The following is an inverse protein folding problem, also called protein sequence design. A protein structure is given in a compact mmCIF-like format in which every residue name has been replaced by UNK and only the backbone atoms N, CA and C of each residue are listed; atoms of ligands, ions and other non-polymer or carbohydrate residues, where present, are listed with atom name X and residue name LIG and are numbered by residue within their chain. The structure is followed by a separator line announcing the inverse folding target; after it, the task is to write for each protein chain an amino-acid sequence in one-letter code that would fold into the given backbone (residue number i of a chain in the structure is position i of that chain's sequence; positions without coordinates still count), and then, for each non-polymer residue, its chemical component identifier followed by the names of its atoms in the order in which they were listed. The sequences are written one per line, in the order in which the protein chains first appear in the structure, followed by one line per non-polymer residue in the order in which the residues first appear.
data_IF_312123168225
#
_entry.id   IF_312123168225
#
_cell.length_a   1.000
_cell.length_b   1.000
_cell.length_c   1.000
_cell.angle_alpha   90.00
_cell.angle_beta   90.00
_cell.angle_gamma   90.00
#
_symmetry.space_group_name_H-M   'P 1'
#
loop_
_entity.id
_entity.type
_entity.pdbx_description
1 polymer ?
#
# COMPACT_ATOMS: atom_id res chain seq x y z
N UNK A 1 5.57 -12.91 6.12
CA UNK A 1 6.00 -11.45 4.98
C UNK A 1 5.30 -10.27 5.78
N UNK A 2 4.27 -9.58 6.12
CA UNK A 2 3.62 -8.23 6.68
C UNK A 2 4.84 -8.04 8.10
N UNK A 3 5.11 -8.62 8.74
CA UNK A 3 6.02 -8.28 9.98
C UNK A 3 7.51 -7.99 8.92
N UNK A 4 8.14 -8.47 8.26
CA UNK A 4 9.16 -8.06 7.52
C UNK A 4 9.19 -6.64 6.95
N UNK A 5 8.05 -6.27 6.30
CA UNK A 5 7.80 -5.19 5.24
C UNK A 5 7.88 -4.25 6.55
N UNK A 6 7.17 -4.49 7.84
CA UNK A 6 6.72 -3.16 8.93
C UNK A 6 8.24 -2.96 9.59
N UNK A 7 9.08 -4.15 9.13
CA UNK A 7 10.35 -3.79 10.26
C UNK A 7 11.33 -2.46 8.72
N UNK A 8 10.82 -3.17 7.69
CA UNK A 8 11.82 -2.01 6.51
C UNK A 8 11.12 -1.04 6.46
N UNK A 9 10.14 -1.15 6.37
CA UNK A 9 9.26 0.34 5.53
C UNK A 9 7.81 0.92 6.89
N UNK A 10 7.82 2.22 7.17
CA UNK A 10 7.03 2.83 8.36
C UNK A 10 5.51 2.03 7.50
N UNK A 11 4.79 2.14 8.46
CA UNK A 11 3.40 1.97 8.84
C UNK A 11 2.18 2.87 8.98
N UNK A 12 1.10 3.12 7.95
CA UNK A 12 0.41 4.13 8.51
C UNK A 12 -0.69 3.28 8.09
N UNK A 13 -2.00 3.82 9.01
CA UNK A 13 -3.68 3.61 8.55
C UNK A 13 -4.38 3.96 7.53
N UNK A 14 -5.34 3.29 6.46
CA UNK A 14 -6.05 3.83 6.40
C UNK A 14 -6.75 5.14 6.94
N UNK A 15 -6.77 6.15 6.12
CA UNK A 15 -7.86 7.48 6.66
C UNK A 15 -6.84 8.21 7.42
N UNK A 16 -5.43 7.59 7.49
CA UNK A 16 -4.18 8.57 8.17
C UNK A 16 -4.06 9.57 7.04
N UNK A 17 -3.17 11.06 8.07
CA UNK A 17 -1.79 11.51 7.27
C UNK A 17 -1.21 11.55 7.11
N UNK A 18 -0.22 11.30 5.78
CA UNK A 18 0.69 10.56 5.94
C UNK A 18 1.56 11.44 4.70
N UNK A 19 3.02 11.65 4.81
CA UNK A 19 3.88 12.25 4.04
C UNK A 19 3.36 12.15 2.20
N UNK A 20 4.00 13.42 1.40
CA UNK A 20 4.05 12.81 -0.04
C UNK A 20 5.26 11.56 0.12
N UNK A 21 4.96 10.62 -1.06
CA UNK A 21 5.56 9.67 -1.66
C UNK A 21 4.62 8.65 -1.99
N UNK A 22 5.00 6.88 -2.23
CA UNK A 22 4.63 5.61 -2.99
C UNK A 22 4.15 4.86 -1.92
N UNK A 23 3.32 4.52 -1.80
CA UNK A 23 2.26 4.01 -0.65
C UNK A 23 2.18 2.77 -1.20
N UNK A 24 2.50 1.01 -0.64
CA UNK A 24 1.91 -0.34 -0.71
C UNK A 24 1.09 -0.99 0.36
N UNK A 25 -0.19 -1.65 -0.14
CA UNK A 25 -0.67 -2.33 0.80
C UNK A 25 -0.27 -3.94 0.42
N UNK A 26 0.13 -4.13 1.26
CA UNK A 26 0.80 -6.08 1.39
C UNK A 26 -0.37 -7.06 0.87
N UNK A 27 -1.59 -6.32 1.65
CA UNK A 27 -2.70 -7.07 1.05
C UNK A 27 -3.33 -7.38 -0.07
N UNK A 28 -3.39 -6.24 -0.40
CA UNK A 28 -4.14 -6.07 -2.18
C UNK A 28 -3.11 -6.36 -2.99
N UNK A 29 -1.99 -5.90 -2.98
CA UNK A 29 -1.28 -5.39 -4.31
C UNK A 29 -0.93 -4.24 -4.68
N UNK A 30 -2.24 -3.26 -3.94
CA UNK A 30 -1.95 -2.11 -4.42
C UNK A 30 -0.86 -1.06 -3.77
N UNK A 31 -0.66 -0.17 -4.87
CA UNK A 31 0.05 1.21 -5.07
C UNK A 31 -0.52 2.16 -5.01
N UNK A 32 -0.46 3.25 -3.70
CA UNK A 32 -0.95 4.61 -3.59
C UNK A 32 -0.17 5.82 -4.17
N UNK A 33 -0.17 6.41 -4.63
CA UNK A 33 0.98 7.73 -4.85
C UNK A 33 0.10 8.95 -4.36
N UNK A 34 0.84 9.89 -3.79
CA UNK A 34 0.07 11.29 -3.44
C UNK A 34 1.49 12.26 -3.47
N UNK A 35 1.08 13.06 -4.50
CA UNK A 35 2.17 14.36 -4.81
C UNK A 35 2.67 15.27 -3.82
N UNK A 36 1.83 15.07 -2.57
CA UNK A 36 1.69 16.16 -1.33
C UNK A 36 1.15 14.82 -0.05
N UNK A 37 1.45 16.12 0.93
CA UNK A 37 1.00 15.83 2.41
C UNK A 37 -0.25 15.34 2.55
N UNK A 38 -1.18 14.15 2.47
CA UNK A 38 -2.70 13.89 2.29
C UNK A 38 -2.86 12.74 3.08
N UNK A 39 -4.13 12.78 3.26
CA UNK A 39 -5.01 11.07 3.97
C UNK A 39 -4.49 10.23 2.86
N UNK A 40 -3.97 9.30 3.02
CA UNK A 40 -4.32 7.45 2.84
C UNK A 40 -5.23 7.25 2.16
N UNK A 41 -5.78 6.60 1.21
CA UNK A 41 -7.22 5.49 1.12
C UNK A 41 -7.49 4.99 2.50
N UNK A 42 -8.51 5.35 2.91
CA UNK A 42 -9.70 4.58 3.67
C UNK A 42 -9.05 3.19 4.03
N UNK A 43 -8.89 2.15 2.91
CA UNK A 43 -8.52 0.77 2.60
C UNK A 43 -7.48 0.28 3.33
N UNK A 44 -7.32 -0.32 4.38
CA UNK A 44 -6.04 -1.54 4.75
C UNK A 44 -4.81 -0.59 5.45
N UNK A 45 -4.06 -1.33 5.58
CA UNK A 45 -2.50 -0.93 5.85
C UNK A 45 -1.71 -0.51 4.94
N UNK A 46 -0.92 0.75 5.20
CA UNK A 46 -0.08 1.19 3.90
C UNK A 46 1.43 1.32 4.02
N UNK A 47 1.87 0.58 3.52
CA UNK A 47 3.71 0.81 4.05
C UNK A 47 4.09 2.29 3.10
N UNK A 48 4.92 2.74 3.70
CA UNK A 48 5.70 3.57 2.83
C UNK A 48 7.03 3.74 2.67
N UNK A 49 7.27 3.08 1.32
CA UNK A 49 8.15 2.49 0.77
C UNK A 49 9.39 3.71 0.18
N UNK A 50 8.62 5.52 0.17
CA UNK A 50 9.20 5.99 -0.89
C UNK A 50 8.94 7.19 -0.61
N UNK A 51 9.84 8.14 -0.58
CA UNK A 51 9.24 9.61 -0.69
C UNK A 51 8.73 10.08 -2.42
N UNK A 52 9.53 9.31 -3.04
CA UNK A 52 9.20 9.23 -4.54
C UNK A 52 7.72 9.11 -5.47
N UNK A 53 6.81 10.16 -5.54
CA UNK A 53 5.44 10.21 -5.59
C UNK A 53 5.11 9.45 -7.25
N UNK A 54 6.47 9.02 -7.99
CA UNK A 54 6.13 8.70 -9.28
C UNK A 54 7.02 7.95 -9.45
N UNK A 55 7.29 6.68 -8.35
CA UNK A 55 8.21 5.66 -8.29
C UNK A 55 7.41 4.50 -9.14
N UNK A 56 8.13 4.04 -10.20
CA UNK A 56 6.96 3.11 -10.99
C UNK A 56 6.76 1.42 -10.52
N UNK A 57 5.94 0.64 -11.02
CA UNK A 57 5.91 -0.90 -10.09
C UNK A 57 7.58 -1.64 -10.23
N UNK A 58 8.31 -0.94 -11.50
CA UNK A 58 9.18 -2.40 -11.07
C UNK A 58 9.89 -1.92 -10.49
N UNK A 59 9.98 -0.27 -10.13
CA UNK A 59 10.88 0.02 -8.64
C UNK A 59 10.55 -0.20 -7.51
N UNK A 60 8.96 -0.68 -7.56
CA UNK A 60 8.41 -0.75 -6.28
C UNK A 60 8.57 -2.55 -6.48
N UNK A 61 8.31 -3.40 -7.00
CA UNK A 61 8.98 -4.38 -7.11
C UNK A 61 10.62 -5.21 -6.67
N UNK A 62 11.46 -4.09 -7.42
CA UNK A 62 12.67 -4.08 -6.35
C UNK A 62 12.87 -3.92 -5.31
N UNK A 63 12.34 -2.76 -4.68
CA UNK A 63 12.03 -2.71 -3.57
C UNK A 63 11.89 -3.29 -2.58
N UNK A 64 10.39 -3.83 -2.78
CA UNK A 64 9.77 -5.15 -2.07
C UNK A 64 10.92 -6.51 -2.59
N UNK A 65 11.01 -6.44 -3.29
CA UNK A 65 12.08 -7.98 -3.38
C UNK A 65 13.23 -8.05 -2.54
N UNK A 66 13.90 -7.06 -2.54
CA UNK A 66 15.26 -6.74 -1.55
C UNK A 66 14.59 -6.69 0.30
N UNK A 67 13.67 -6.81 0.29
CA UNK A 67 13.10 -7.15 1.95
C UNK A 67 12.61 -7.75 2.00
N UNK A 68 11.99 -8.75 1.23
CA UNK A 68 11.41 -10.17 0.94
C UNK A 68 11.97 -11.18 0.46
N UNK A 69 13.08 -10.96 -0.16
CA UNK A 69 13.79 -11.99 -0.90
C UNK A 69 12.73 -12.83 -1.94
N UNK A 70 11.73 -12.24 -2.17
CA UNK A 70 10.66 -12.67 -3.21
C UNK A 70 11.24 -12.32 -4.61
N UNK A 71 10.26 -12.82 -5.67
CA UNK A 71 10.63 -12.67 -7.48
C UNK A 71 9.52 -11.72 -7.99
N UNK A 72 8.68 -10.69 -7.44
CA UNK A 72 7.99 -10.10 -7.96
C UNK A 72 8.40 -9.34 -8.84
N UNK A 73 7.04 -9.26 -9.84
CA UNK A 73 7.61 -8.27 -11.01
C UNK A 73 6.35 -6.99 -10.74
N UNK A 74 6.81 -5.93 -11.91
CA UNK A 74 5.14 -4.93 -12.13
C UNK A 74 3.86 -5.18 -12.48
N UNK A 75 4.36 -6.51 -12.98
CA UNK A 75 2.50 -7.07 -13.06
C UNK A 75 1.96 -7.69 -12.11
N UNK A 76 2.44 -7.89 -10.66
CA UNK A 76 2.18 -7.64 -9.58
C UNK A 76 1.69 -7.20 -8.98
N UNK A 77 2.14 -5.73 -9.28
CA UNK A 77 1.40 -4.43 -8.80
C UNK A 77 0.30 -3.82 -9.55
N UNK A 78 -1.09 -3.07 -9.24
CA UNK A 78 -1.48 -2.05 -9.60
C UNK A 78 -2.02 -0.90 -8.70
N UNK A 79 -2.07 0.27 -9.70
CA UNK A 79 -2.48 1.37 -8.67
C UNK A 79 -3.65 1.33 -8.24
N UNK A 80 -3.86 1.76 -6.69
CA UNK A 80 -4.91 1.74 -5.84
C UNK A 80 -6.13 2.48 -6.92
N UNK A 81 -7.61 1.31 -6.41
CA UNK A 81 -8.83 2.00 -7.64
C UNK A 81 -9.83 1.95 -6.11
N UNK A 82 -10.59 2.78 -5.80
CA UNK A 82 -11.57 2.48 -4.32
C UNK A 82 -12.75 1.31 -4.79
N UNK A 83 -12.97 1.38 -6.29
CA UNK A 83 -13.99 0.16 -6.71
C UNK A 83 -13.41 -0.94 -6.50
N UNK A 84 -11.95 -1.51 -6.56
CA UNK A 84 -11.34 -2.53 -6.47
C UNK A 84 -10.62 -3.07 -5.03
N UNK A 85 -10.26 -2.16 -4.52
CA UNK A 85 -9.22 -2.36 -3.31
C UNK A 85 -10.08 -1.65 -2.12
N UNK A 86 -10.68 -1.22 -2.26
CA UNK A 86 -11.69 -1.05 -0.82
C UNK A 86 -11.70 -2.37 0.08
N UNK A 87 -10.98 -2.64 0.97
CA UNK A 87 -11.64 -3.36 2.04
C UNK A 87 -12.39 -2.95 3.01
N UNK A 88 -13.16 -3.89 3.23
CA UNK A 88 -14.69 -3.46 4.34
C UNK A 88 -13.26 -2.97 5.89
N UNK A 89 -14.16 -2.68 6.13
CA UNK A 89 -13.60 -2.50 7.72
C UNK A 89 -13.85 -4.23 8.59
N UNK A 90 -13.77 -4.73 9.46
CA UNK A 90 -14.26 -5.82 10.27
C UNK A 90 -15.56 -5.16 11.06
N UNK A 91 -16.79 -6.00 10.98
CA UNK A 91 -17.65 -4.90 11.44
C UNK A 91 -18.57 -3.87 11.08
N UNK A 92 -18.13 -4.01 9.10
CA UNK A 92 -19.07 -3.20 8.53
C UNK A 92 -19.65 -4.15 7.40
N UNK A 93 -19.72 -5.24 7.41
CA UNK A 93 -20.72 -6.06 6.96
C UNK A 93 -21.73 -5.82 7.79
N UNK A 94 -23.04 -4.95 7.18
CA UNK A 94 -24.22 -5.11 7.32
C UNK A 94 -24.99 -6.92 7.74
N UNK A 95 -24.77 -6.45 8.88
CA UNK A 95 -26.00 -7.86 8.89
C UNK A 95 -27.27 -8.11 8.23
N UNK A 96 -26.86 -9.10 7.44
CA UNK A 96 -28.61 -8.68 6.47
C UNK A 96 -29.52 -9.69 7.56
N UNK A 97 -30.10 -9.06 7.77
CA UNK A 97 -31.49 -9.29 8.55
C UNK A 97 -32.37 -9.92 8.02
#
# INVERSE_FOLDING_TARGET
MLDALELAFSRFNGNSVAPIGTYFNARTFAYYQQASDGTLPQAGTWMFVSTNATMTATQLATAINGVLGSSYTAGNFHSYSAGSDAIPYPGQMSDDA
#
